data_IF_760393125746
#
_entry.id   IF_760393125746
#
_cell.length_a   1.000
_cell.length_b   1.000
_cell.length_c   1.000
_cell.angle_alpha   90.00
_cell.angle_beta   90.00
_cell.angle_gamma   90.00
#
_symmetry.space_group_name_H-M   'P 1'
#
loop_
_entity.id
_entity.type
_entity.pdbx_description
1 polymer ?
#
# COMPACT_ATOMS: atom_id res chain seq x y z
N UNK A 1 30.36 -22.99 42.94
CA UNK A 1 30.30 -22.46 41.36
C UNK A 1 29.25 -21.50 40.73
N UNK A 2 28.98 -20.21 40.54
CA UNK A 2 28.33 -19.22 40.34
C UNK A 2 28.67 -18.99 38.82
N UNK A 3 28.37 -19.43 37.71
CA UNK A 3 28.03 -18.60 36.78
C UNK A 3 26.98 -18.26 36.37
N UNK A 4 27.03 -16.91 36.63
CA UNK A 4 25.91 -15.64 36.10
C UNK A 4 26.67 -15.26 35.04
N UNK A 5 26.07 -16.10 33.59
CA UNK A 5 26.14 -15.26 32.16
C UNK A 5 25.43 -14.81 32.14
N UNK A 6 25.55 -12.96 32.43
CA UNK A 6 25.32 -11.87 31.59
C UNK A 6 24.95 -12.01 30.52
N UNK A 7 23.97 -11.37 29.96
CA UNK A 7 23.99 -11.62 28.21
C UNK A 7 24.39 -10.31 27.73
N UNK A 8 25.77 -10.04 27.22
CA UNK A 8 26.12 -9.27 26.67
C UNK A 8 25.24 -8.47 25.91
N UNK A 9 25.02 -7.38 26.15
CA UNK A 9 23.84 -6.78 25.27
C UNK A 9 25.08 -5.81 24.81
N UNK A 10 25.35 -5.73 23.66
CA UNK A 10 26.19 -5.28 22.60
C UNK A 10 25.27 -4.25 22.02
N UNK A 11 25.42 -2.96 23.25
CA UNK A 11 24.50 -1.64 22.56
C UNK A 11 25.51 -1.29 21.54
N UNK A 12 25.96 -1.54 20.05
CA UNK A 12 26.47 -0.87 19.07
C UNK A 12 25.87 0.19 19.36
N UNK A 13 27.24 1.63 19.48
CA UNK A 13 26.72 2.45 19.20
C UNK A 13 26.36 3.31 18.37
N UNK A 14 26.19 3.08 17.14
CA UNK A 14 25.81 3.22 16.32
C UNK A 14 24.06 3.06 15.69
N UNK A 15 23.33 2.72 16.61
CA UNK A 15 21.85 2.53 16.71
C UNK A 15 21.39 3.96 17.15
N UNK A 16 21.97 4.74 16.99
CA UNK A 16 21.17 6.06 17.10
C UNK A 16 19.93 6.66 16.57
N UNK A 17 19.58 5.83 15.71
CA UNK A 17 17.82 5.88 15.59
C UNK A 17 16.93 5.52 16.26
N UNK A 18 16.08 6.41 17.09
CA UNK A 18 14.90 6.14 17.83
C UNK A 18 14.04 4.97 17.49
N UNK A 19 14.13 3.81 17.95
CA UNK A 19 13.84 2.26 17.34
C UNK A 19 11.75 2.74 17.02
N UNK A 20 11.51 4.15 17.99
CA UNK A 20 10.59 4.87 16.80
C UNK A 20 10.23 5.11 15.43
N UNK A 21 11.30 5.89 15.37
CA UNK A 21 11.33 6.47 13.64
C UNK A 21 11.60 5.39 12.90
N UNK A 22 12.45 3.69 13.23
CA UNK A 22 12.74 2.75 12.52
C UNK A 22 10.91 2.21 12.64
N UNK A 23 10.34 2.39 13.60
CA UNK A 23 9.24 1.34 12.94
C UNK A 23 8.26 2.73 12.40
N UNK A 24 8.30 3.69 12.55
CA UNK A 24 7.52 4.88 11.75
C UNK A 24 7.26 5.11 9.88
N UNK A 25 8.56 4.82 9.95
CA UNK A 25 9.30 4.19 8.48
C UNK A 25 8.30 3.05 7.89
N UNK A 26 8.49 2.11 8.88
CA UNK A 26 7.65 0.47 8.22
C UNK A 26 6.11 1.14 7.82
N UNK A 27 5.66 2.03 8.75
CA UNK A 27 4.61 2.31 8.96
C UNK A 27 3.60 2.94 8.10
N UNK A 28 4.49 3.72 7.87
CA UNK A 28 4.75 4.81 6.79
C UNK A 28 4.75 4.15 4.71
N UNK A 29 5.58 3.22 4.86
CA UNK A 29 5.54 2.36 3.91
C UNK A 29 4.78 1.52 3.56
N UNK A 30 4.20 0.93 4.74
CA UNK A 30 3.11 0.24 4.44
C UNK A 30 1.63 0.56 4.38
N UNK A 31 1.22 1.91 5.00
CA UNK A 31 0.24 3.00 4.47
C UNK A 31 0.14 3.23 2.88
N UNK A 32 1.47 3.60 2.51
CA UNK A 32 1.66 4.06 0.82
C UNK A 32 1.36 2.93 -0.13
N UNK A 33 1.92 1.44 0.14
CA UNK A 33 1.61 0.08 -0.69
C UNK A 33 -0.01 0.12 -0.49
N UNK A 34 -0.61 0.49 0.48
CA UNK A 34 -2.11 -0.04 0.92
C UNK A 34 -2.88 1.06 -0.18
N UNK A 35 -2.57 2.60 0.00
CA UNK A 35 -2.81 3.76 -0.63
C UNK A 35 -2.76 3.38 -2.28
N UNK A 36 -1.36 2.89 -2.59
CA UNK A 36 -1.24 2.49 -4.11
C UNK A 36 -1.89 1.36 -4.60
N UNK A 37 -2.17 0.35 -3.99
CA UNK A 37 -2.94 -0.82 -4.26
C UNK A 37 -4.41 -0.14 -4.62
N UNK A 38 -4.98 0.51 -3.86
CA UNK A 38 -5.97 0.91 -3.53
C UNK A 38 -6.44 1.69 -4.93
N UNK A 39 -6.01 2.52 -5.35
CA UNK A 39 -5.35 4.08 -6.14
C UNK A 39 -5.79 2.84 -7.51
N UNK A 40 -4.46 1.87 -7.73
CA UNK A 40 -4.22 0.91 -8.65
C UNK A 40 -5.55 0.57 -9.01
N UNK A 41 -6.34 -0.13 -8.07
CA UNK A 41 -7.35 -1.38 -8.56
C UNK A 41 -8.41 -0.35 -9.07
N UNK A 42 -8.51 1.28 -8.53
CA UNK A 42 -9.73 1.72 -9.38
C UNK A 42 -9.21 2.62 -10.51
N UNK A 43 -7.78 2.36 -10.88
CA UNK A 43 -7.36 2.81 -12.16
C UNK A 43 -8.01 1.73 -12.79
N UNK A 44 -7.55 0.89 -12.93
CA UNK A 44 -7.66 -0.12 -13.36
C UNK A 44 -9.23 -0.78 -13.59
N UNK A 45 -10.21 -0.33 -13.02
CA UNK A 45 -11.38 -0.60 -13.24
C UNK A 45 -12.20 -0.01 -14.07
N UNK A 46 -11.20 1.59 -14.43
CA UNK A 46 -11.93 1.95 -15.44
C UNK A 46 -11.87 1.66 -16.83
N UNK A 47 -10.24 0.94 -16.63
CA UNK A 47 -10.07 0.61 -18.30
C UNK A 47 -11.04 -0.57 -18.82
N UNK A 48 -11.06 -1.33 -17.58
CA UNK A 48 -12.19 -2.96 -17.78
C UNK A 48 -13.41 -2.35 -18.61
N UNK A 49 -14.05 -1.34 -17.68
CA UNK A 49 -15.12 -0.92 -17.90
C UNK A 49 -15.03 -0.53 -19.56
N UNK A 50 -14.50 -0.55 -20.35
CA UNK A 50 -14.22 -0.06 -21.69
C UNK A 50 -14.06 -1.46 -22.47
N UNK A 51 -13.45 -2.05 -21.98
CA UNK A 51 -13.23 -3.86 -22.52
C UNK A 51 -14.19 -4.73 -22.53
N UNK A 52 -14.55 -4.66 -21.60
CA UNK A 52 -16.20 -5.46 -21.64
C UNK A 52 -17.44 -5.03 -21.97
N UNK A 53 -17.56 -3.47 -22.10
CA UNK A 53 -18.23 -3.02 -22.81
C UNK A 53 -18.39 -2.96 -24.40
N UNK A 54 -17.38 -3.28 -25.12
CA UNK A 54 -16.59 -3.39 -26.09
C UNK A 54 -17.10 -4.75 -26.26
N UNK A 55 -16.48 -5.69 -25.79
CA UNK A 55 -16.36 -7.13 -25.74
C UNK A 55 -18.17 -7.55 -25.97
N UNK A 56 -18.89 -7.02 -25.15
CA UNK A 56 -20.57 -6.98 -25.16
C UNK A 56 -21.20 -6.66 -26.84
N UNK A 57 -20.24 -5.97 -27.66
CA UNK A 57 -20.72 -5.50 -29.00
C UNK A 57 -21.59 -3.98 -28.93
N UNK A 58 -21.61 -3.12 -27.44
CA UNK A 58 -22.08 -2.09 -27.74
C UNK A 58 -21.15 -1.26 -27.96
N UNK A 59 -21.69 -0.18 -29.33
CA UNK A 59 -20.96 1.18 -29.59
C UNK A 59 -21.05 2.19 -28.87
N UNK A 60 -22.07 1.91 -27.74
CA UNK A 60 -21.91 3.67 -26.68
C UNK A 60 -21.43 3.16 -25.24
N UNK A 61 -20.11 2.96 -25.39
CA UNK A 61 -19.46 2.51 -24.54
C UNK A 61 -18.56 3.75 -23.51
N UNK A 62 -19.07 5.12 -23.71
CA UNK A 62 -19.11 6.37 -23.05
C UNK A 62 -20.08 6.49 -21.41
N UNK A 63 -18.71 7.21 -20.82
CA UNK A 63 -19.30 7.20 -19.61
C UNK A 63 -21.01 8.12 -19.81
N UNK A 64 -22.16 7.23 -19.98
CA UNK A 64 -23.45 8.08 -19.96
C UNK A 64 -24.06 8.53 -18.78
N UNK A 65 -23.47 9.71 -18.80
CA UNK A 65 -23.62 11.09 -17.59
C UNK A 65 -25.34 10.59 -17.76
N UNK A 66 -26.19 10.09 -17.08
CA UNK A 66 -27.34 10.07 -17.07
C UNK A 66 -28.00 11.52 -16.38
N UNK A 67 -28.36 12.66 -16.91
CA UNK A 67 -28.66 13.79 -16.52
C UNK A 67 -30.26 13.09 -15.28
N UNK A 68 -29.49 13.86 -13.87
CA UNK A 68 -30.70 14.06 -13.02
C UNK A 68 -31.75 14.31 -13.43
N UNK A 69 -33.39 13.79 -13.24
CA UNK A 69 -34.58 13.63 -13.66
C UNK A 69 -34.80 14.73 -12.81
#
# INVERSE_FOLDING_TARGET
MIVKSTPDHHDDPDDTGDPRVTNLVLVVVFVLVIAAGWWLVDALLEQRRLDDCAAQGRRDCGRIVVPPR
#
